data_IF_410633696905
#
_entry.id   IF_410633696905
#
_cell.length_a   1.000
_cell.length_b   1.000
_cell.length_c   1.000
_cell.angle_alpha   90.00
_cell.angle_beta   90.00
_cell.angle_gamma   90.00
#
_symmetry.space_group_name_H-M   'P 1'
#
loop_
_entity.id
_entity.type
_entity.pdbx_description
1 polymer ?
#
# COMPACT_ATOMS: atom_id res chain seq x y z
N UNK A 1 -3.88 32.63 33.33
CA UNK A 1 -4.14 32.58 32.15
C UNK A 1 -4.40 30.72 31.93
N UNK A 2 -5.43 30.49 31.33
CA UNK A 2 -5.58 29.26 30.68
C UNK A 2 -4.86 28.99 29.48
N UNK A 3 -4.01 28.10 29.65
CA UNK A 3 -3.28 27.83 28.49
C UNK A 3 -3.99 27.72 26.38
N UNK A 4 -3.98 28.18 25.78
CA UNK A 4 -4.88 27.97 24.19
C UNK A 4 -4.08 26.62 23.68
N UNK A 5 -5.30 25.85 24.04
CA UNK A 5 -5.13 24.74 23.42
C UNK A 5 -5.61 25.36 21.92
N UNK A 6 -4.44 25.13 21.20
CA UNK A 6 -4.43 25.08 20.07
C UNK A 6 -2.67 25.34 19.42
N UNK A 7 -2.31 24.13 18.98
CA UNK A 7 -1.74 23.57 17.78
C UNK A 7 -2.41 21.80 17.75
N UNK A 8 -2.90 21.30 16.58
CA UNK A 8 -2.97 20.50 16.26
C UNK A 8 -1.37 20.33 15.58
N UNK A 9 -1.32 18.81 16.08
CA UNK A 9 0.41 18.36 15.68
C UNK A 9 1.15 18.56 14.37
N UNK A 10 1.37 19.64 13.44
CA UNK A 10 1.86 19.96 12.40
C UNK A 10 2.87 19.29 12.65
N UNK A 11 3.94 18.70 13.00
CA UNK A 11 5.29 18.38 13.55
C UNK A 11 5.60 16.88 12.69
N UNK A 12 4.10 15.90 13.12
CA UNK A 12 3.94 14.49 12.59
C UNK A 12 3.29 14.40 11.31
N UNK A 13 2.47 15.66 10.60
CA UNK A 13 2.00 15.51 9.70
C UNK A 13 3.14 16.01 8.44
N UNK A 14 3.54 17.13 8.87
CA UNK A 14 5.20 17.61 7.71
C UNK A 14 6.07 16.18 7.72
N UNK A 15 6.34 15.10 8.89
CA UNK A 15 7.24 14.11 8.88
C UNK A 15 6.86 13.37 8.22
N UNK A 16 5.16 12.88 8.23
CA UNK A 16 4.78 11.73 7.12
C UNK A 16 4.81 12.37 5.93
N UNK A 17 4.61 13.66 5.51
CA UNK A 17 4.92 14.00 3.80
C UNK A 17 6.36 13.95 3.38
N UNK A 18 7.09 14.11 4.11
CA UNK A 18 8.42 14.30 3.95
C UNK A 18 8.62 12.47 3.36
N UNK A 19 8.54 11.81 4.07
CA UNK A 19 9.03 10.43 4.30
C UNK A 19 8.49 9.90 2.48
N UNK A 20 7.03 10.20 2.39
CA UNK A 20 6.22 9.61 1.65
C UNK A 20 7.42 10.15 0.07
N UNK A 21 7.65 11.66 0.22
CA UNK A 21 8.26 12.19 -0.89
C UNK A 21 9.41 11.53 -1.36
N UNK A 22 10.63 11.24 0.09
CA UNK A 22 11.93 10.80 -0.22
C UNK A 22 11.70 9.23 -0.50
N UNK A 23 11.13 8.49 -0.63
CA UNK A 23 9.91 7.13 -0.58
C UNK A 23 10.09 7.02 -2.56
N UNK A 24 8.93 7.99 -2.71
CA UNK A 24 8.57 8.64 -4.06
C UNK A 24 10.15 8.54 -4.96
N UNK A 25 10.66 9.38 -4.29
CA UNK A 25 12.00 9.83 -5.14
C UNK A 25 13.08 8.70 -5.10
N UNK A 26 12.85 7.79 -4.39
CA UNK A 26 14.07 6.85 -4.18
C UNK A 26 13.54 5.49 -5.36
N UNK A 27 11.97 5.45 -5.13
CA UNK A 27 11.99 4.81 -6.07
C UNK A 27 11.55 5.08 -7.87
N UNK A 28 12.14 6.06 -8.06
CA UNK A 28 12.01 7.22 -9.41
C UNK A 28 13.23 6.59 -10.24
N UNK A 29 14.48 6.96 -9.57
CA UNK A 29 15.87 6.76 -9.37
C UNK A 29 16.25 5.22 -9.92
N UNK A 30 15.55 3.95 -9.60
CA UNK A 30 15.48 2.85 -9.95
C UNK A 30 15.37 2.77 -11.75
N UNK A 31 16.03 3.08 -12.53
CA UNK A 31 16.04 2.95 -13.39
C UNK A 31 15.34 1.40 -14.71
N UNK A 32 15.56 0.26 -13.93
CA UNK A 32 15.27 -1.03 -14.37
C UNK A 32 14.26 -1.36 -13.87
N UNK A 33 13.50 -0.80 -12.89
CA UNK A 33 12.06 -1.30 -12.80
C UNK A 33 10.98 -0.24 -13.54
N UNK A 34 9.82 -1.06 -13.74
CA UNK A 34 9.03 -0.46 -14.57
C UNK A 34 8.06 0.14 -14.13
N UNK A 35 7.57 1.31 -14.26
CA UNK A 35 6.66 2.23 -13.98
C UNK A 35 5.74 1.69 -12.91
N UNK A 36 5.45 1.07 -13.66
CA UNK A 36 3.73 0.44 -13.33
C UNK A 36 3.89 -0.80 -11.69
N UNK A 37 5.69 -0.93 -12.00
CA UNK A 37 6.20 -1.79 -10.65
C UNK A 37 6.43 -0.62 -9.41
N UNK A 38 6.57 0.49 -9.87
CA UNK A 38 6.99 1.08 -9.54
C UNK A 38 5.72 1.93 -7.96
N UNK A 39 5.14 2.16 -9.37
CA UNK A 39 3.60 2.94 -8.73
C UNK A 39 2.91 1.96 -7.81
N UNK A 40 2.82 0.24 -7.91
CA UNK A 40 2.22 -0.24 -7.11
C UNK A 40 3.29 -0.19 -5.67
N UNK A 41 3.96 -0.18 -5.72
CA UNK A 41 5.52 -0.13 -4.53
C UNK A 41 4.69 1.58 -3.83
N UNK A 42 4.94 2.48 -4.13
CA UNK A 42 4.01 3.89 -3.87
C UNK A 42 2.76 3.84 -3.20
N UNK A 43 2.03 3.50 -4.05
CA UNK A 43 0.79 2.87 -3.39
C UNK A 43 0.70 1.83 -2.17
N UNK A 44 1.88 1.04 -1.87
CA UNK A 44 1.96 0.18 -0.63
C UNK A 44 2.19 0.41 0.12
N UNK A 45 3.77 1.58 -0.06
CA UNK A 45 4.63 2.09 0.84
C UNK A 45 3.86 3.26 1.90
N UNK A 46 3.02 4.10 1.06
CA UNK A 46 2.09 5.01 1.73
C UNK A 46 0.92 4.10 2.57
N UNK A 47 0.47 3.59 2.31
CA UNK A 47 -0.55 2.28 2.89
C UNK A 47 0.08 2.04 4.33
N UNK A 48 1.49 1.35 4.25
CA UNK A 48 2.04 0.91 5.04
C UNK A 48 2.70 1.64 6.32
N UNK A 49 3.23 3.07 5.41
CA UNK A 49 4.06 4.05 6.54
C UNK A 49 3.44 4.57 7.98
N UNK A 50 1.95 4.69 7.98
CA UNK A 50 0.82 5.17 9.00
C UNK A 50 1.10 4.32 10.10
N UNK A 51 1.55 3.46 9.72
CA UNK A 51 0.72 2.10 10.31
C UNK A 51 1.92 1.49 11.32
N UNK A 52 2.24 2.03 12.09
CA UNK A 52 3.52 1.96 13.75
C UNK A 52 3.33 0.12 14.54
N UNK A 53 4.29 -0.17 14.39
CA UNK A 53 4.01 -1.39 14.92
C UNK A 53 3.79 -2.73 14.88
N UNK A 54 3.63 -2.76 13.39
CA UNK A 54 2.94 -4.16 12.41
C UNK A 54 4.43 -5.25 12.75
N UNK A 55 3.34 -6.53 13.42
CA UNK A 55 4.35 -7.68 13.49
C UNK A 55 3.53 -8.57 12.13
N UNK A 56 4.91 -9.32 11.85
CA UNK A 56 4.95 -10.52 10.64
C UNK A 56 3.14 -11.27 10.59
N UNK A 57 2.80 -11.18 12.03
CA UNK A 57 1.44 -12.18 12.15
C UNK A 57 0.00 -11.20 11.42
N UNK A 58 0.13 -10.04 11.47
CA UNK A 58 -0.61 -8.85 10.70
C UNK A 58 -1.01 -8.79 9.44
N UNK A 59 0.19 -9.08 8.67
CA UNK A 59 0.20 -9.14 7.66
C UNK A 59 -0.61 -9.85 6.62
N UNK A 60 -1.34 -10.77 7.20
CA UNK A 60 -3.08 -11.11 6.41
C UNK A 60 -3.58 -10.48 6.48
N UNK A 61 -3.99 -9.93 7.87
CA UNK A 61 -4.44 -8.83 7.48
C UNK A 61 -4.97 -7.56 6.69
N UNK A 62 -3.81 -7.22 7.39
CA UNK A 62 -2.93 -6.19 6.24
C UNK A 62 -3.35 -6.11 4.55
N UNK A 63 -3.41 -6.73 4.16
CA UNK A 63 -3.22 -7.05 2.53
C UNK A 63 -4.03 -7.38 2.60
N UNK A 64 -5.24 -7.76 3.22
CA UNK A 64 -6.82 -7.73 3.14
C UNK A 64 -8.07 -6.65 3.28
N UNK A 65 -7.15 -5.73 4.08
CA UNK A 65 -7.19 -4.25 4.45
C UNK A 65 -7.10 -3.41 3.14
N UNK A 66 -5.82 -3.51 2.26
CA UNK A 66 -4.53 -2.91 1.33
C UNK A 66 -6.04 -2.99 0.01
N UNK A 67 -6.06 -4.20 0.03
CA UNK A 67 -6.83 -4.86 -1.08
C UNK A 67 -8.26 -3.90 -0.85
N UNK A 68 -9.13 -4.57 0.01
CA UNK A 68 -10.40 -3.33 -0.05
C UNK A 68 -10.23 -2.34 -0.15
N UNK A 69 -9.20 -1.50 0.25
CA UNK A 69 -9.90 -0.02 0.18
C UNK A 69 -8.71 1.19 -1.32
N UNK A 70 -7.87 -0.24 -1.68
CA UNK A 70 -7.16 0.43 -2.87
C UNK A 70 -7.92 -0.08 -4.00
N UNK A 71 -8.67 -1.56 -4.08
CA UNK A 71 -8.93 -2.14 -4.84
C UNK A 71 -9.67 -1.25 -5.98
N UNK A 72 -10.42 -0.25 -6.46
CA UNK A 72 -10.55 0.69 -6.99
C UNK A 72 -9.37 1.56 -7.82
N UNK A 73 -8.74 1.90 -6.86
CA UNK A 73 -7.47 2.47 -7.48
C UNK A 73 -6.43 1.60 -8.18
N UNK A 74 -6.22 0.31 -7.78
CA UNK A 74 -5.28 -0.34 -8.34
C UNK A 74 -6.52 -1.08 -9.60
N UNK A 75 -7.16 -0.94 -9.67
CA UNK A 75 -8.37 -1.76 -10.66
C UNK A 75 -8.50 -0.72 -12.24
N UNK A 76 -8.31 0.65 -11.91
CA UNK A 76 -8.06 2.33 -12.72
C UNK A 76 -6.48 2.42 -13.40
N UNK A 77 -5.48 2.24 -12.46
CA UNK A 77 -4.59 2.04 -12.94
C UNK A 77 -3.81 1.05 -13.74
N UNK A 78 -4.49 0.05 -13.74
CA UNK A 78 -4.35 -1.44 -14.72
C UNK A 78 -3.10 -2.29 -13.77
N UNK A 79 -2.97 -2.11 -12.65
CA UNK A 79 -2.09 -2.34 -11.80
C UNK A 79 -2.07 -3.99 -11.04
N UNK A 80 -3.25 -5.00 -11.70
CA UNK A 80 -3.79 -5.88 -11.26
C UNK A 80 -2.60 -6.82 -11.08
N UNK A 81 -1.75 -6.68 -11.90
CA UNK A 81 -0.80 -8.10 -11.96
C UNK A 81 0.66 -7.91 -11.10
N UNK A 82 0.57 -6.55 -11.54
CA UNK A 82 1.91 -5.92 -10.35
C UNK A 82 1.81 -6.24 -8.48
N UNK A 83 0.43 -5.59 -8.42
CA UNK A 83 -0.22 -6.48 -7.21
C UNK A 83 -0.29 -7.62 -6.89
N UNK A 84 -0.14 -8.39 -7.83
CA UNK A 84 -0.39 -10.09 -7.64
C UNK A 84 1.27 -10.07 -7.67
N UNK A 85 1.80 -9.81 -8.13
CA UNK A 85 3.66 -10.20 -7.87
C UNK A 85 4.02 -9.35 -6.34
N UNK A 86 3.44 -8.32 -5.99
CA UNK A 86 3.68 -7.91 -4.87
C UNK A 86 3.18 -9.19 -3.59
N UNK A 87 2.15 -9.28 -4.31
CA UNK A 87 0.91 -10.55 -2.96
C UNK A 87 2.36 -11.77 -2.84
N UNK A 88 2.42 -12.33 -4.31
CA UNK A 88 3.28 -13.03 -4.36
C UNK A 88 4.96 -13.42 -3.68
N UNK A 89 5.43 -12.00 -3.33
CA UNK A 89 6.57 -12.15 -2.65
C UNK A 89 6.15 -11.74 -1.23
N UNK A 90 5.20 -11.35 -1.11
CA UNK A 90 5.34 -11.80 0.58
C UNK A 90 4.75 -13.19 1.35
N UNK A 91 4.33 -13.84 -0.24
CA UNK A 91 3.76 -15.50 0.17
C UNK A 91 5.14 -15.95 0.17
N UNK A 92 6.36 -15.67 -0.70
CA UNK A 92 7.55 -16.03 -0.81
C UNK A 92 8.13 -15.96 0.99
N UNK A 93 7.51 -15.14 1.54
CA UNK A 93 8.86 -14.93 2.81
C UNK A 93 7.49 -15.49 3.45
N UNK A 94 6.49 -16.14 3.19
CA UNK A 94 6.07 -16.92 3.97
C UNK A 94 5.14 -16.35 5.35
N UNK A 95 4.89 -15.29 5.24
CA UNK A 95 3.96 -13.93 5.75
C UNK A 95 2.54 -13.83 5.72
N UNK A 96 2.43 -14.62 4.50
CA UNK A 96 0.75 -14.86 4.23
C UNK A 96 0.69 -16.73 3.63
N UNK A 97 -0.69 -16.63 3.50
CA UNK A 97 -0.75 -17.94 2.56
C UNK A 97 -1.49 -17.68 1.03
N UNK A 98 -2.05 -19.04 0.16
CA UNK A 98 -2.15 -18.67 -0.72
C UNK A 98 -3.63 -18.34 -1.03
N UNK A 99 -4.21 -18.68 0.16
CA UNK A 99 -5.38 -18.19 0.49
C UNK A 99 -5.95 -16.84 0.79
N UNK A 100 -4.70 -15.97 1.00
CA UNK A 100 -4.88 -14.83 1.29
C UNK A 100 -5.01 -14.14 -0.14
N UNK A 101 -3.95 -14.43 -0.67
CA UNK A 101 -3.53 -14.12 -2.40
C UNK A 101 -4.87 -14.37 -3.02
N UNK A 102 -5.54 -14.93 -2.93
CA UNK A 102 -6.72 -15.24 -3.86
C UNK A 102 -7.57 -14.38 -3.44
N UNK A 103 -7.83 -14.33 -1.87
CA UNK A 103 -8.91 -13.16 -1.68
C UNK A 103 -8.46 -11.38 -1.52
N UNK A 104 -7.50 -11.30 -1.76
CA UNK A 104 -6.55 -9.72 -1.63
C UNK A 104 -7.32 -9.79 -3.46
N UNK A 105 -6.80 -10.26 -4.28
CA UNK A 105 -7.37 -10.14 -5.64
C UNK A 105 -8.59 -9.88 -6.54
N UNK A 106 -9.64 -11.21 -5.31
CA UNK A 106 -10.77 -10.87 -5.51
C UNK A 106 -11.50 -10.40 -5.21
N UNK A 107 -11.09 -8.84 -4.41
CA UNK A 107 -11.29 -7.52 -4.65
C UNK A 107 -11.22 -6.67 -5.50
N UNK A 108 -10.02 -6.61 -5.85
CA UNK A 108 -10.30 -5.94 -7.11
C UNK A 108 -10.80 -6.45 -8.59
N UNK A 109 -10.46 -7.74 -8.59
CA UNK A 109 -11.27 -8.76 -9.85
C UNK A 109 -12.75 -8.43 -10.19
N UNK A 110 -13.01 -7.99 -8.66
CA UNK A 110 -14.38 -8.10 -8.36
C UNK A 110 -14.83 -6.39 -8.85
N UNK A 111 -14.26 -5.28 -8.78
CA UNK A 111 -13.99 -4.04 -9.23
C UNK A 111 -13.82 -3.87 -10.82
N UNK A 112 -12.90 -4.46 -11.41
CA UNK A 112 -12.83 -4.24 -12.61
C UNK A 112 -13.67 -5.02 -13.66
N UNK A 113 -14.68 -6.02 -13.06
CA UNK A 113 -15.53 -6.52 -13.49
C UNK A 113 -16.72 -6.24 -14.06
N UNK A 114 -17.29 -4.69 -12.84
CA UNK A 114 -18.38 -3.78 -13.02
C UNK A 114 -17.66 -2.32 -13.95
N UNK A 115 -16.54 -2.54 -13.99
CA UNK A 115 -15.65 -1.36 -14.79
C UNK A 115 -16.01 -1.68 -16.31
N UNK A 116 -16.06 -2.71 -16.71
CA UNK A 116 -16.52 -3.23 -18.06
C UNK A 116 -18.01 -3.38 -17.99
#
# INVERSE_FOLDING_TARGET
>A
MPFKDGDVDSEDEICTHWLEQLNDETLDELSEVSDKEKQMMKIWNRYIEPQRGLADRNLPDVCLQFAKTRARQIAELELRNEFAFHLLNILEFKLIDSACVTRCLGFVDKVTNKLC
#
